data_IF_071224854934
#
_entry.id   IF_071224854934
#
_cell.length_a   1.000
_cell.length_b   1.000
_cell.length_c   1.000
_cell.angle_alpha   90.00
_cell.angle_beta   90.00
_cell.angle_gamma   90.00
#
_symmetry.space_group_name_H-M   'P 1'
#
loop_
_entity.id
_entity.type
_entity.pdbx_description
1 polymer ?
#
# COMPACT_ATOMS: atom_id res chain seq x y z
N UNK A 1 0.62 6.43 19.10
CA UNK A 1 0.10 5.19 19.13
C UNK A 1 0.75 4.38 18.48
N UNK A 2 1.72 3.82 18.49
CA UNK A 2 3.18 3.28 18.26
C UNK A 2 3.03 1.65 17.99
N UNK A 3 2.13 1.00 17.83
CA UNK A 3 1.74 -0.34 17.68
C UNK A 3 1.47 -0.79 16.58
N UNK A 4 1.94 -1.59 16.29
CA UNK A 4 2.10 -2.71 15.10
C UNK A 4 1.16 -3.25 15.01
N UNK A 5 0.25 -3.39 14.05
CA UNK A 5 -1.06 -4.08 14.21
C UNK A 5 -0.72 -5.57 13.78
N UNK A 6 -1.27 -6.40 14.46
CA UNK A 6 -1.21 -7.69 14.10
C UNK A 6 -1.32 -8.48 13.08
N UNK A 7 -2.43 -7.58 12.44
CA UNK A 7 -2.38 -7.95 10.40
C UNK A 7 -2.70 -6.49 10.08
N UNK A 8 -2.29 -6.94 8.49
CA UNK A 8 -2.93 -5.40 7.85
C UNK A 8 -3.87 -5.91 6.81
N UNK A 9 -4.06 -5.19 6.04
CA UNK A 9 -5.72 -5.36 5.04
C UNK A 9 -5.48 -4.61 3.87
N UNK A 10 -5.25 -5.12 2.60
CA UNK A 10 -4.81 -4.80 1.56
C UNK A 10 -6.28 -5.25 0.75
N UNK A 11 -6.67 -3.63 0.77
CA UNK A 11 -7.84 -3.93 -0.91
C UNK A 11 -7.62 -4.00 -1.87
N UNK A 12 -7.99 -5.09 -2.88
CA UNK A 12 -7.71 -4.85 -3.99
C UNK A 12 -9.08 -5.06 -5.33
N UNK A 13 -8.85 -5.22 -6.28
CA UNK A 13 -9.69 -5.31 -8.14
C UNK A 13 -8.56 -5.51 -8.53
N UNK A 14 -9.26 -6.27 -10.09
CA UNK A 14 -8.54 -6.33 -11.09
C UNK A 14 -7.54 -5.19 -11.70
N UNK A 15 -8.42 -3.82 -11.82
CA UNK A 15 -7.72 -2.37 -12.37
C UNK A 15 -6.86 -2.08 -11.35
N UNK A 16 -6.68 -2.44 -10.18
CA UNK A 16 -6.35 -1.74 -8.60
C UNK A 16 -4.54 -1.25 -9.98
N UNK A 17 -4.21 -0.08 -8.92
CA UNK A 17 -3.08 0.44 -9.71
C UNK A 17 -1.86 -0.19 -8.55
N UNK A 18 -1.68 -1.20 -9.28
CA UNK A 18 -0.47 -2.03 -8.71
C UNK A 18 -1.20 -3.66 -9.38
N UNK A 19 0.51 -4.59 -9.41
CA UNK A 19 0.31 -5.65 -10.34
C UNK A 19 -0.27 -6.45 -8.98
N UNK A 20 -0.79 -8.06 -9.09
CA UNK A 20 -1.32 -8.27 -8.16
C UNK A 20 -1.48 -9.88 -8.58
N UNK A 21 -0.78 -10.79 -7.69
CA UNK A 21 -1.29 -12.34 -8.79
C UNK A 21 -2.47 -13.07 -8.15
N UNK A 22 -3.45 -12.72 -7.56
CA UNK A 22 -5.09 -12.76 -7.31
C UNK A 22 -5.67 -12.00 -8.27
N UNK A 23 -5.35 -11.95 -9.54
CA UNK A 23 -5.93 -11.48 -10.58
C UNK A 23 -5.81 -11.59 -12.10
N UNK A 24 -6.51 -12.03 -12.90
CA UNK A 24 -6.44 -12.36 -14.13
C UNK A 24 -4.90 -11.67 -14.79
N UNK A 25 -3.61 -11.95 -15.43
CA UNK A 25 -2.86 -11.49 -16.02
C UNK A 25 -3.33 -10.69 -17.29
N UNK A 26 -4.64 -10.44 -17.47
CA UNK A 26 -4.96 -10.23 -18.99
C UNK A 26 -6.12 -8.77 -18.41
N UNK A 27 -6.31 -8.55 -17.24
CA UNK A 27 -6.48 -7.79 -17.02
C UNK A 27 -5.83 -6.36 -15.92
N UNK A 28 -4.43 -7.00 -15.94
CA UNK A 28 -3.28 -5.95 -15.03
C UNK A 28 -3.38 -4.73 -15.81
N UNK A 29 -3.37 -4.01 -14.86
CA UNK A 29 -2.81 -3.03 -15.32
C UNK A 29 -1.37 -2.09 -15.96
N UNK A 30 -0.71 -2.51 -17.32
CA UNK A 30 0.15 -2.46 -17.73
C UNK A 30 1.33 -1.16 -16.93
N UNK A 31 2.36 -1.54 -16.50
CA UNK A 31 2.96 -0.41 -16.10
C UNK A 31 3.48 0.95 -16.58
N UNK A 32 3.94 1.93 -16.11
CA UNK A 32 3.92 2.96 -17.09
C UNK A 32 4.75 3.47 -17.23
N UNK A 33 5.93 3.07 -16.42
CA UNK A 33 7.40 3.65 -17.12
C UNK A 33 8.02 2.24 -17.72
N UNK A 34 7.66 0.63 -17.60
CA UNK A 34 7.97 -0.46 -18.19
C UNK A 34 6.80 -1.53 -18.35
N UNK A 35 6.50 -1.17 -19.37
CA UNK A 35 5.07 -1.80 -20.20
C UNK A 35 5.14 -3.06 -19.84
N UNK A 36 6.70 -3.83 -20.37
CA UNK A 36 6.83 -4.88 -19.61
C UNK A 36 7.00 -5.70 -18.14
N UNK A 37 6.92 -4.54 -17.36
CA UNK A 37 7.45 -5.13 -16.10
C UNK A 37 5.93 -5.72 -15.64
N UNK A 38 6.10 -7.32 -15.39
CA UNK A 38 5.44 -7.94 -15.36
C UNK A 38 5.51 -8.21 -13.52
N UNK A 39 4.68 -8.47 -12.86
CA UNK A 39 4.71 -8.74 -11.43
C UNK A 39 5.70 -10.11 -11.62
N UNK A 40 6.66 -9.69 -10.16
CA UNK A 40 7.83 -10.44 -10.16
C UNK A 40 7.56 -11.18 -9.29
N UNK A 41 8.61 -12.80 -9.95
CA UNK A 41 8.01 -14.17 -9.25
C UNK A 41 7.83 -13.87 -6.98
N UNK A 42 7.01 -14.26 -6.82
CA UNK A 42 7.21 -14.46 -5.43
C UNK A 42 6.27 -13.16 -4.81
N UNK A 43 5.99 -12.30 -5.32
CA UNK A 43 5.50 -11.08 -5.39
C UNK A 43 3.78 -11.40 -5.29
N UNK A 44 3.19 -11.20 -3.99
CA UNK A 44 1.17 -10.91 -4.14
C UNK A 44 1.27 -9.76 -4.57
N UNK A 45 1.60 -8.49 -4.44
CA UNK A 45 1.74 -6.89 -4.93
C UNK A 45 2.75 -6.47 -4.93
N UNK A 46 2.70 -5.30 -6.12
CA UNK A 46 3.71 -4.95 -7.08
C UNK A 46 2.97 -3.36 -7.02
N UNK A 47 4.00 -2.35 -6.81
CA UNK A 47 3.78 -1.31 -7.03
C UNK A 47 3.85 -0.91 -8.39
N UNK A 48 2.98 -0.19 -9.10
CA UNK A 48 3.69 0.48 -10.44
C UNK A 48 4.66 1.46 -10.43
N UNK A 49 5.17 1.80 -9.64
CA UNK A 49 6.54 2.58 -9.65
C UNK A 49 7.74 1.29 -8.72
N UNK A 50 8.79 1.47 -9.50
CA UNK A 50 10.00 1.22 -8.63
C UNK A 50 10.38 1.52 -7.03
N UNK A 51 10.57 0.68 -5.98
CA UNK A 51 10.99 1.59 -4.58
C UNK A 51 12.10 2.07 -4.81
N UNK A 52 12.47 3.20 -4.68
CA UNK A 52 13.97 3.51 -3.96
C UNK A 52 13.69 4.94 -2.64
N UNK A 53 14.43 3.88 -1.90
CA UNK A 53 14.15 4.97 -0.59
C UNK A 53 14.66 6.33 -0.51
N UNK A 54 15.47 6.85 -1.70
CA UNK A 54 16.32 8.07 -1.15
C UNK A 54 15.89 8.88 -2.27
N UNK A 55 14.59 8.40 -3.01
CA UNK A 55 13.62 9.05 -3.96
C UNK A 55 12.20 9.32 -3.18
N UNK A 56 11.72 8.16 -2.68
CA UNK A 56 10.59 8.20 -2.15
C UNK A 56 10.38 8.26 -1.12
N UNK A 57 11.15 8.05 -0.11
CA UNK A 57 11.07 8.42 1.18
C UNK A 57 11.76 9.95 1.77
N UNK A 58 10.20 10.99 0.80
CA UNK A 58 9.68 12.65 0.95
C UNK A 58 8.66 12.78 1.22
N UNK A 59 8.51 13.48 1.88
CA UNK A 59 6.87 14.55 2.35
C UNK A 59 6.43 14.41 0.70
N UNK A 60 6.86 14.63 -0.62
CA UNK A 60 6.23 15.09 -1.68
C UNK A 60 5.28 13.57 -2.18
N UNK A 61 6.50 12.49 -2.21
CA UNK A 61 6.33 11.43 -2.83
C UNK A 61 5.20 10.63 -2.25
N UNK A 62 5.28 10.78 -0.71
CA UNK A 62 4.34 9.66 0.36
C UNK A 62 2.85 10.87 0.03
N UNK A 63 2.94 11.97 0.23
CA UNK A 63 1.48 12.52 0.13
C UNK A 63 1.21 12.95 -1.24
N UNK A 64 1.74 12.77 -2.01
CA UNK A 64 1.37 12.37 -3.87
C UNK A 64 0.09 10.95 -3.54
N UNK A 65 1.09 10.10 -3.05
CA UNK A 65 0.19 8.33 -3.09
C UNK A 65 -0.88 8.58 -2.51
N UNK A 66 -1.17 9.48 -1.37
CA UNK A 66 -2.52 9.85 -0.58
C UNK A 66 -3.37 10.53 -1.13
N UNK A 67 -3.28 10.98 -2.29
CA UNK A 67 -4.22 11.66 -3.33
C UNK A 67 -4.90 11.14 -4.10
N UNK A 68 -6.24 10.44 -4.19
CA UNK A 68 -6.54 9.81 -5.22
C UNK A 68 -6.34 10.23 -6.87
N UNK A 69 -6.62 9.30 -7.56
CA UNK A 69 -6.66 9.57 -9.02
C UNK A 69 -5.92 10.73 -9.65
N UNK A 70 -4.67 10.81 -8.99
CA UNK A 70 -3.23 11.50 -9.38
C UNK A 70 -2.33 10.32 -10.45
N UNK A 71 -3.21 10.75 -11.70
CA UNK A 71 -2.33 9.70 -12.85
C UNK A 71 -0.72 10.36 -12.65
N UNK A 72 -0.58 11.57 -12.86
CA UNK A 72 1.19 11.62 -12.88
C UNK A 72 2.34 11.10 -11.92
N UNK A 73 3.05 10.28 -12.53
CA UNK A 73 4.19 9.57 -11.97
C UNK A 73 3.87 8.18 -11.47
N UNK A 74 4.15 7.37 -11.45
CA UNK A 74 3.01 6.03 -10.89
C UNK A 74 3.75 6.01 -9.45
N UNK A 75 3.31 5.54 -8.39
CA UNK A 75 3.10 5.08 -6.73
C UNK A 75 4.20 4.11 -6.87
N UNK A 76 5.03 4.40 -6.04
CA UNK A 76 6.13 3.32 -5.31
C UNK A 76 5.36 2.76 -3.72
N UNK A 77 4.47 2.93 -3.81
CA UNK A 77 3.53 2.55 -2.75
C UNK A 77 2.50 1.60 -2.61
N UNK A 78 1.90 0.85 -2.04
CA UNK A 78 0.84 -0.23 -1.83
C UNK A 78 -0.09 0.19 -0.47
N UNK A 79 -0.93 0.75 -0.39
CA UNK A 79 -1.89 1.16 0.62
C UNK A 79 -2.24 -0.24 1.18
N UNK A 80 -2.31 -0.35 2.64
CA UNK A 80 -2.97 -1.72 3.35
C UNK A 80 -3.40 -0.82 4.33
N UNK A 81 -4.33 -1.44 5.22
CA UNK A 81 -4.97 -1.01 6.39
C UNK A 81 -4.79 -1.83 7.34
N UNK A 82 -4.52 -1.29 8.64
CA UNK A 82 -4.51 -1.61 9.76
C UNK A 82 -5.41 -2.04 10.65
N UNK A 83 -6.65 -2.63 9.65
CA UNK A 83 -7.83 -3.28 10.87
C UNK A 83 -8.96 -3.61 9.32
N UNK A 84 -9.31 -4.94 9.70
CA UNK A 84 -10.43 -5.07 8.84
C UNK A 84 -11.52 -4.46 8.43
N UNK A 85 -12.01 -3.75 9.56
CA UNK A 85 -13.03 -2.44 9.20
C UNK A 85 -13.10 -1.48 8.36
N UNK A 86 -11.53 -0.98 8.17
CA UNK A 86 -11.12 -0.21 7.76
C UNK A 86 -11.21 -0.94 5.71
N UNK A 87 -10.34 -1.75 5.45
CA UNK A 87 -10.41 -2.48 4.41
C UNK A 87 -12.19 -2.86 3.96
N UNK A 88 -13.02 -3.24 4.98
CA UNK A 88 -14.27 -3.36 4.52
C UNK A 88 -15.37 -2.24 3.82
N UNK A 89 -14.93 -1.34 5.05
CA UNK A 89 -15.81 0.27 4.33
C UNK A 89 -15.41 0.39 3.05
N UNK A 90 -13.49 0.55 2.90
CA UNK A 90 -13.45 0.38 1.61
C UNK A 90 -13.62 -0.51 0.47
N UNK A 91 -13.63 -1.59 0.52
CA UNK A 91 -14.40 -2.54 -0.47
C UNK A 91 -16.10 -2.24 -0.87
N UNK A 92 -16.89 -1.83 0.11
CA UNK A 92 -17.97 -1.21 0.04
C UNK A 92 -18.26 0.11 -0.87
N UNK A 93 -17.33 0.57 -0.66
CA UNK A 93 -17.18 2.21 -1.18
C UNK A 93 -16.73 1.85 -2.61
N UNK A 94 -15.92 0.85 -3.07
CA UNK A 94 -15.53 0.84 -4.07
C UNK A 94 -16.38 0.24 -5.27
N UNK A 95 -17.09 -0.76 -3.96
CA UNK A 95 -18.29 -1.99 -5.04
C UNK A 95 -19.22 -1.48 -5.60
N UNK A 96 -19.99 0.03 -4.66
CA UNK A 96 -21.38 0.50 -4.38
C UNK A 96 -21.39 1.79 -5.10
N UNK A 97 -19.76 2.88 -4.83
CA UNK A 97 -20.07 4.33 -5.32
C UNK A 97 -19.16 4.41 -6.36
N UNK A 98 -18.12 3.26 -6.37
CA UNK A 98 -17.01 3.27 -7.91
C UNK A 98 -17.24 2.82 -9.35
N UNK A 99 -17.90 3.87 -10.21
CA UNK A 99 -18.50 3.27 -11.82
C UNK A 99 -17.06 2.60 -12.21
N UNK A 100 -16.55 2.81 -11.99
CA UNK A 100 -14.79 2.31 -12.48
C UNK A 100 -14.14 1.22 -12.17
N UNK A 101 -15.04 0.21 -10.94
CA UNK A 101 -14.23 -0.80 -10.49
C UNK A 101 -15.18 -2.14 -10.97
N UNK A 102 -15.06 -2.74 -11.65
CA UNK A 102 -16.06 -4.05 -11.35
C UNK A 102 -16.06 -4.47 -10.33
N UNK A 103 -17.21 -5.01 -10.18
CA UNK A 103 -17.70 -5.27 -8.75
C UNK A 103 -16.85 -6.52 -8.45
N UNK A 104 -15.94 -6.59 -8.14
CA UNK A 104 -14.87 -8.27 -8.19
C UNK A 104 -13.84 -7.62 -7.36
N UNK A 105 -14.23 -7.28 -5.83
CA UNK A 105 -13.24 -6.68 -4.92
C UNK A 105 -13.05 -7.84 -4.10
N UNK A 106 -11.69 -7.96 -3.74
CA UNK A 106 -11.23 -8.54 -2.97
C UNK A 106 -10.38 -7.89 -2.07
N UNK A 107 -10.44 -8.56 -0.58
CA UNK A 107 -9.64 -7.67 0.53
C UNK A 107 -8.32 -9.07 0.67
N UNK A 108 -6.92 -9.22 1.10
CA UNK A 108 -5.92 -9.94 1.00
C UNK A 108 -5.21 -9.25 2.77
N UNK A 109 -5.41 -10.12 3.55
CA UNK A 109 -4.82 -10.03 5.10
C UNK A 109 -3.50 -10.41 4.92
N UNK A 110 -2.25 -9.37 5.24
CA UNK A 110 -1.46 -9.68 5.20
C UNK A 110 -0.83 -10.24 6.83
N UNK A 111 0.36 -10.73 7.05
CA UNK A 111 0.89 -11.05 8.02
C UNK A 111 1.94 -10.17 8.40
N UNK A 112 2.22 -9.17 9.44
CA UNK A 112 3.02 -8.40 10.06
C UNK A 112 4.31 -8.79 10.98
N UNK A 113 4.00 -9.82 11.30
CA UNK A 113 4.91 -10.61 12.10
C UNK A 113 6.05 -10.67 11.87
N UNK A 114 7.54 -10.13 12.48
CA UNK A 114 8.79 -10.25 12.42
C UNK A 114 8.91 -8.67 11.57
N UNK A 115 7.96 -7.65 11.16
CA UNK A 115 8.26 -6.43 11.27
C UNK A 115 8.62 -5.90 12.39
N UNK A 116 9.85 -5.00 12.57
CA UNK A 116 10.77 -4.24 13.69
C UNK A 116 10.91 -3.16 13.38
N UNK A 117 10.39 -1.98 14.35
CA UNK A 117 10.55 -0.66 14.04
C UNK A 117 11.92 -0.36 13.49
N UNK A 118 12.30 0.94 12.52
CA UNK A 118 13.57 1.37 12.48
C UNK A 118 13.49 2.59 11.88
N UNK A 119 14.55 3.18 11.61
CA UNK A 119 14.56 4.56 11.56
C UNK A 119 15.41 5.00 10.21
N UNK A 120 15.09 6.02 9.61
CA UNK A 120 15.98 6.36 8.17
C UNK A 120 16.44 7.98 8.52
N UNK A 121 17.28 7.89 9.08
CA UNK A 121 18.01 9.54 9.18
C UNK A 121 18.31 9.68 7.57
N UNK A 122 18.03 11.12 7.95
CA UNK A 122 18.08 11.94 6.17
C UNK A 122 18.56 13.27 6.77
N UNK A 123 19.38 14.25 5.85
CA UNK A 123 18.82 15.71 5.73
C UNK A 123 18.24 16.00 4.47
N UNK A 124 16.82 16.99 4.66
CA UNK A 124 16.03 17.06 3.84
C UNK A 124 16.53 19.02 4.07
N UNK A 125 16.24 19.38 2.63
CA UNK A 125 15.85 20.93 2.36
C UNK A 125 14.59 21.16 2.33
N UNK A 126 14.31 22.21 3.16
CA UNK A 126 12.72 22.39 2.77
C UNK A 126 13.51 24.08 2.43
N UNK A 127 12.32 24.48 1.71
CA UNK A 127 12.23 25.98 1.00
C UNK A 127 11.11 26.29 1.31
N UNK A 128 10.85 27.84 2.28
CA UNK A 128 9.99 28.76 2.36
C UNK A 128 10.17 29.73 1.67
N UNK A 129 8.38 29.58 0.92
CA UNK A 129 8.52 30.85 -0.10
C UNK A 129 7.54 31.79 0.72
N UNK A 130 7.76 33.31 0.65
CA UNK A 130 6.86 34.36 1.57
C UNK A 130 6.14 34.82 0.11
N UNK A 131 4.70 35.06 -0.03
CA UNK A 131 4.02 35.76 -1.18
C UNK A 131 3.56 37.00 -0.37
N UNK A 132 3.98 37.72 -0.84
CA UNK A 132 3.30 39.11 -0.73
C UNK A 132 2.19 40.36 -1.63
N UNK A 133 1.41 40.23 -1.77
CA UNK A 133 0.62 40.58 -2.92
C UNK A 133 0.39 39.90 -4.36
N UNK A 134 0.26 38.51 -4.60
CA UNK A 134 1.17 37.66 -5.17
C UNK A 134 2.53 37.51 -5.83
N UNK A 135 3.70 38.18 -5.32
CA UNK A 135 4.64 38.19 -5.51
C UNK A 135 5.67 37.44 -4.49
N UNK A 136 6.70 36.76 -5.18
CA UNK A 136 7.22 36.09 -4.26
C UNK A 136 8.40 37.44 -3.28
N UNK A 137 8.50 37.54 -2.34
CA UNK A 137 9.41 38.38 -1.47
C UNK A 137 10.52 37.70 -1.26
N UNK A 138 10.62 36.69 -0.73
CA UNK A 138 11.96 35.81 -0.35
C UNK A 138 11.34 34.39 -0.38
N UNK A 139 12.48 33.75 -0.23
CA UNK A 139 12.80 32.21 -0.65
C UNK A 139 13.92 31.84 0.46
N UNK A 140 13.48 31.38 1.34
CA UNK A 140 14.61 30.91 2.31
C UNK A 140 14.59 28.99 2.00
N UNK A 141 16.20 28.51 2.28
CA UNK A 141 16.27 27.59 2.06
C UNK A 141 17.43 26.93 3.18
N UNK A 142 16.05 25.80 3.91
CA UNK A 142 17.20 25.71 4.95
C UNK A 142 17.44 24.03 5.15
N UNK A 143 18.55 23.76 5.69
CA UNK A 143 18.72 22.25 5.96
C UNK A 143 18.19 21.92 7.36
N UNK A 144 17.66 20.65 7.43
CA UNK A 144 17.52 20.24 8.58
C UNK A 144 17.93 18.54 8.31
N UNK A 145 17.91 17.99 10.04
CA UNK A 145 18.14 16.41 9.94
C UNK A 145 16.86 16.12 10.53
N UNK A 146 16.22 14.65 9.85
CA UNK A 146 15.04 14.67 10.15
C UNK A 146 15.26 12.97 10.51
N UNK A 147 14.20 12.42 10.94
CA UNK A 147 14.09 10.92 11.67
C UNK A 147 12.38 10.83 11.02
N UNK A 148 12.51 9.20 10.12
CA UNK A 148 11.60 8.77 9.35
C UNK A 148 11.37 7.52 9.91
N UNK A 149 10.35 7.20 10.60
CA UNK A 149 10.13 6.54 11.43
C UNK A 149 9.31 5.10 9.88
N UNK A 150 10.18 4.11 9.77
CA UNK A 150 10.03 2.88 8.82
C UNK A 150 9.84 1.51 9.78
N UNK A 151 8.98 0.75 9.17
CA UNK A 151 9.11 -1.08 9.82
C UNK A 151 9.56 -1.53 8.91
N UNK A 152 10.51 -2.55 8.79
CA UNK A 152 11.45 -3.31 8.54
C UNK A 152 11.19 -4.84 8.91
N UNK A 153 11.42 -5.66 8.37
CA UNK A 153 11.50 -7.43 8.72
C UNK A 153 12.91 -7.36 9.67
N UNK A 154 13.28 -8.22 10.49
CA UNK A 154 14.12 -8.68 11.36
C UNK A 154 14.77 -8.79 10.38
N UNK A 155 14.79 -9.75 9.53
CA UNK A 155 15.73 -10.47 8.32
C UNK A 155 16.69 -9.23 7.55
N UNK A 156 16.25 -8.00 7.92
CA UNK A 156 17.53 -6.92 7.41
C UNK A 156 18.23 -6.10 8.37
N UNK A 157 18.02 -6.96 9.40
CA UNK A 157 18.47 -6.31 10.86
C UNK A 157 19.97 -7.11 10.74
N UNK A 158 20.98 -6.80 11.03
CA UNK A 158 22.50 -6.66 11.17
C UNK A 158 22.80 -7.89 12.56
N UNK A 159 23.61 -8.73 12.18
CA UNK A 159 23.74 -10.01 13.69
C UNK A 159 24.45 -9.35 14.57
N UNK A 160 24.87 -8.19 14.41
CA UNK A 160 26.18 -7.02 15.28
C UNK A 160 25.35 -5.90 15.59
N UNK A 161 23.72 -6.35 15.18
CA UNK A 161 22.89 -5.39 15.21
C UNK A 161 23.27 -3.60 15.39
N UNK A 162 24.07 -3.41 14.59
CA UNK A 162 24.65 -2.34 14.10
C UNK A 162 23.60 -1.49 12.93
N UNK A 163 23.65 -0.03 12.52
CA UNK A 163 23.02 0.52 11.80
C UNK A 163 22.59 -0.43 10.81
N UNK A 164 21.56 -0.55 9.94
CA UNK A 164 21.22 -0.85 8.37
C UNK A 164 21.74 -0.22 7.53
N UNK A 165 22.77 -0.58 6.64
CA UNK A 165 23.06 0.36 5.08
C UNK A 165 21.87 -0.16 4.35
N UNK A 166 21.76 1.08 3.61
CA UNK A 166 20.76 0.70 2.21
C UNK A 166 20.90 -0.03 1.20
N UNK A 167 22.59 -0.79 1.41
CA UNK A 167 22.82 -1.83 0.54
C UNK A 167 22.52 -3.23 0.87
N UNK A 168 22.35 -3.20 2.90
CA UNK A 168 22.36 -4.20 3.22
C UNK A 168 20.41 -4.71 3.32
N UNK A 169 20.06 -3.48 3.46
CA UNK A 169 18.51 -3.49 2.87
C UNK A 169 17.78 -3.68 2.05
N UNK A 170 18.77 -3.47 0.67
CA UNK A 170 18.31 -3.91 -0.33
C UNK A 170 18.09 -5.01 -0.86
N UNK A 171 19.57 -6.03 -0.31
CA UNK A 171 20.25 -6.95 -0.32
C UNK A 171 19.81 -7.82 0.54
N UNK A 172 18.67 -7.69 1.47
CA UNK A 172 17.92 -8.29 2.33
C UNK A 172 16.69 -8.84 1.68
N UNK A 173 16.14 -8.17 0.78
CA UNK A 173 14.68 -8.21 0.16
C UNK A 173 13.90 -7.78 1.01
N UNK A 174 13.83 -7.29 2.20
CA UNK A 174 12.85 -7.17 3.44
C UNK A 174 12.01 -6.25 2.61
N UNK A 175 10.77 -6.01 2.83
CA UNK A 175 9.86 -5.22 2.67
C UNK A 175 9.55 -3.83 3.88
N UNK A 176 9.44 -2.52 3.08
CA UNK A 176 9.44 -1.47 4.06
C UNK A 176 8.35 -1.06 3.89
N UNK A 177 8.06 -0.39 5.37
CA UNK A 177 6.20 -0.11 5.68
C UNK A 177 6.20 1.11 6.61
N UNK A 178 5.41 1.94 6.41
CA UNK A 178 5.09 3.37 6.72
C UNK A 178 3.63 3.43 7.47
N UNK A 179 3.96 4.06 8.47
CA UNK A 179 2.06 4.25 9.26
C UNK A 179 2.09 5.59 8.74
N UNK A 180 1.22 6.07 8.45
CA UNK A 180 0.89 7.10 7.92
C UNK A 180 0.09 8.22 9.14
N UNK A 181 -0.16 7.52 10.38
CA UNK A 181 -0.26 8.25 11.96
C UNK A 181 1.19 8.18 12.48
N UNK A 182 2.15 7.35 12.31
CA UNK A 182 3.43 7.74 12.59
C UNK A 182 4.25 8.45 12.00
N UNK A 183 4.30 8.95 10.68
CA UNK A 183 5.19 9.81 9.73
C UNK A 183 4.00 11.43 10.05
N UNK A 184 2.74 11.27 10.89
CA UNK A 184 2.06 12.50 10.82
C UNK A 184 3.01 13.18 12.10
N UNK A 185 3.04 12.22 12.95
CA UNK A 185 3.80 12.79 13.87
C UNK A 185 5.41 12.65 14.18
N UNK A 186 6.14 12.48 13.31
CA UNK A 186 7.47 12.47 12.93
C UNK A 186 8.22 13.98 12.44
N UNK A 187 9.13 14.31 12.23
CA UNK A 187 9.80 15.15 11.80
C UNK A 187 9.07 15.32 10.14
N UNK A 188 9.13 14.14 9.56
CA UNK A 188 8.26 14.72 8.10
C UNK A 188 7.29 15.39 7.92
N UNK A 189 6.54 15.26 9.16
CA UNK A 189 4.90 16.09 9.54
C UNK A 189 4.48 15.94 7.51
N UNK A 190 3.80 14.54 7.40
CA UNK A 190 3.13 14.71 6.02
C UNK A 190 1.74 14.93 6.47
N UNK A 191 1.26 16.05 6.00
CA UNK A 191 0.38 17.36 6.59
C UNK A 191 -1.27 16.26 7.21
N UNK A 192 -1.29 17.24 7.96
CA UNK A 192 -2.72 17.03 8.40
C UNK A 192 -3.86 17.19 7.45
N UNK A 193 -3.96 16.31 6.56
CA UNK A 193 -5.06 15.64 5.45
C UNK A 193 -5.85 15.03 6.63
N UNK A 194 -7.87 15.31 6.57
CA UNK A 194 -8.59 13.91 7.06
C UNK A 194 -8.41 13.29 6.47
N UNK A 195 -8.38 11.57 7.29
CA UNK A 195 -8.70 10.68 6.46
C UNK A 195 -7.17 9.96 6.34
N UNK A 196 -6.97 8.69 6.85
CA UNK A 196 -5.84 8.17 6.51
C UNK A 196 -5.11 7.98 7.38
N UNK A 197 -5.71 8.02 9.09
CA UNK A 197 -4.99 7.69 10.18
C UNK A 197 -4.69 5.88 10.24
N UNK A 198 -5.42 5.04 9.54
CA UNK A 198 -5.65 3.61 9.84
C UNK A 198 -4.89 3.30 8.67
N UNK A 199 -4.32 3.66 7.52
CA UNK A 199 -3.36 3.54 6.14
C UNK A 199 -2.25 3.10 6.42
N UNK A 200 -1.53 1.92 5.77
CA UNK A 200 -0.17 1.75 6.23
C UNK A 200 0.59 1.41 4.75
N UNK A 201 1.73 2.02 4.20
CA UNK A 201 2.63 1.80 2.92
C UNK A 201 3.43 0.99 2.83
N UNK A 202 2.86 -0.25 2.21
CA UNK A 202 4.30 -1.16 2.02
C UNK A 202 5.34 -0.41 0.71
N UNK A 203 6.12 -0.13 1.01
CA UNK A 203 7.23 0.35 -0.43
C UNK A 203 7.74 -0.51 -1.20
N UNK A 204 7.16 -0.78 -2.42
CA UNK A 204 7.61 -1.59 -3.80
C UNK A 204 6.70 -2.66 -3.75
N UNK A 205 7.05 -3.72 -2.86
CA UNK A 205 6.39 -5.23 -2.92
C UNK A 205 5.81 -5.54 -1.71
N UNK A 206 4.92 -6.28 -1.95
CA UNK A 206 4.54 -7.47 -0.82
C UNK A 206 4.50 -9.22 -1.24
N UNK A 207 5.19 -9.59 -0.74
CA UNK A 207 5.62 -11.25 -0.99
C UNK A 207 4.29 -12.16 -0.99
N UNK A 208 4.35 -13.14 -1.33
CA UNK A 208 3.01 -13.92 -1.79
C UNK A 208 3.22 -14.88 -0.11
N UNK A 209 4.01 -14.84 0.24
CA UNK A 209 4.28 -15.42 1.58
C UNK A 209 4.01 -14.73 2.72
N UNK A 210 3.88 -13.84 2.47
CA UNK A 210 2.93 -12.92 3.39
C UNK A 210 1.55 -12.99 3.66
N UNK A 211 0.93 -13.18 2.51
CA UNK A 211 -0.89 -13.33 2.62
C UNK A 211 -0.95 -14.27 3.22
N UNK A 212 -1.73 -14.33 3.96
CA UNK A 212 -2.77 -15.33 4.84
C UNK A 212 -3.97 -15.81 4.25
N UNK A 213 -4.44 -15.05 3.99
CA UNK A 213 -5.94 -15.34 2.78
C UNK A 213 -6.24 -14.28 1.80
N UNK A 214 -7.16 -14.79 0.89
CA UNK A 214 -7.60 -13.54 0.59
C UNK A 214 -9.49 -13.91 0.51
N UNK A 215 -10.05 -12.53 0.59
CA UNK A 215 -11.29 -12.38 1.08
C UNK A 215 -11.82 -11.80 -0.14
N UNK A 216 -13.28 -12.21 -0.59
CA UNK A 216 -14.17 -11.63 -1.71
C UNK A 216 -14.88 -10.53 -1.40
N UNK A 217 -15.32 -9.88 -1.31
CA UNK A 217 -16.66 -8.93 -0.92
C UNK A 217 -17.37 -9.14 -2.12
N UNK A 218 -18.51 -9.21 -1.87
CA UNK A 218 -19.38 -9.84 -3.12
C UNK A 218 -20.67 -8.64 -3.32
N UNK A 219 -20.51 -7.48 -2.44
CA UNK A 219 -21.19 -6.32 -2.60
C UNK A 219 -22.20 -6.10 -1.56
N UNK A 220 -22.06 -7.06 -0.29
CA UNK A 220 -22.69 -6.86 1.07
C UNK A 220 -21.80 -7.30 1.74
N UNK A 221 -20.89 -8.73 2.22
CA UNK A 221 -19.99 -9.15 3.14
C UNK A 221 -19.06 -9.61 2.20
N UNK A 222 -17.95 -9.43 3.48
CA UNK A 222 -16.74 -9.69 3.15
C UNK A 222 -16.64 -11.24 3.41
N UNK A 223 -16.39 -12.29 2.68
CA UNK A 223 -16.27 -13.46 3.10
C UNK A 223 -14.69 -14.05 3.43
N UNK A 224 -14.70 -14.16 4.77
CA UNK A 224 -13.51 -14.18 5.25
C UNK A 224 -13.15 -15.56 5.22
N UNK A 225 -13.46 -16.41 5.56
CA UNK A 225 -13.17 -17.88 4.85
C UNK A 225 -14.37 -19.10 3.92
N UNK A 226 -13.95 -19.89 3.22
CA UNK A 226 -14.57 -20.85 2.63
C UNK A 226 -16.02 -21.42 3.25
N UNK A 227 -17.20 -21.69 2.92
CA UNK A 227 -18.59 -22.29 3.03
C UNK A 227 -18.74 -21.53 4.65
N UNK A 228 -18.94 -20.80 4.56
CA UNK A 228 -19.79 -20.04 5.63
C UNK A 228 -20.91 -20.49 5.57
N UNK A 229 -21.72 -20.53 6.54
CA UNK A 229 -22.84 -21.51 6.62
C UNK A 229 -24.02 -20.94 5.63
N UNK A 230 -24.18 -22.06 4.61
CA UNK A 230 -25.21 -21.25 3.51
C UNK A 230 -24.81 -21.01 2.39
N UNK A 231 -23.45 -20.59 2.27
CA UNK A 231 -23.03 -20.12 1.00
C UNK A 231 -22.63 -21.43 0.11
N UNK A 232 -23.31 -22.00 -0.87
CA UNK A 232 -22.38 -22.28 -2.13
C UNK A 232 -20.93 -21.25 -2.77
N UNK A 233 -20.68 -21.36 -3.96
CA UNK A 233 -19.59 -20.32 -4.58
C UNK A 233 -20.00 -19.05 -4.27
N UNK A 234 -19.52 -18.05 -3.56
CA UNK A 234 -19.23 -16.66 -3.56
C UNK A 234 -19.42 -16.18 -4.50
N UNK A 235 -20.56 -15.06 -5.33
CA UNK A 235 -21.00 -14.25 -5.95
C UNK A 235 -21.24 -13.15 -6.02
N UNK A 236 -20.29 -12.39 -7.05
CA UNK A 236 -20.16 -10.90 -6.83
C UNK A 236 -22.18 -10.85 -7.55
N UNK A 237 -22.84 -9.86 -6.05
CA UNK A 237 -24.17 -9.97 -6.37
C UNK A 237 -25.01 -8.71 -7.10
N UNK A 238 -24.21 -7.51 -7.33
CA UNK A 238 -24.81 -6.31 -8.12
C UNK A 238 -24.18 -6.71 -9.55
N UNK A 239 -22.96 -7.42 -10.08
CA UNK A 239 -21.88 -7.88 -11.41
C UNK A 239 -23.65 -8.39 -12.60
N UNK A 240 -23.56 -7.44 -13.39
CA UNK A 240 -24.47 -7.99 -14.51
C UNK A 240 -23.63 -9.16 -14.94
N UNK A 241 -22.53 -9.77 -14.92
CA UNK A 241 -22.12 -10.89 -15.17
C UNK A 241 -21.78 -11.80 -14.13
N UNK A 242 -22.07 -13.26 -14.21
CA UNK A 242 -22.19 -13.95 -13.60
C UNK A 242 -20.96 -14.53 -12.64
N UNK A 243 -20.07 -13.41 -12.30
CA UNK A 243 -18.96 -13.79 -11.63
C UNK A 243 -19.24 -14.77 -10.04
N UNK A 244 -18.18 -15.41 -10.14
CA UNK A 244 -18.16 -16.58 -8.89
C UNK A 244 -16.61 -16.31 -8.50
N UNK A 245 -16.41 -16.68 -7.23
CA UNK A 245 -15.06 -16.46 -6.31
C UNK A 245 -14.33 -18.25 -6.26
N UNK A 246 -13.48 -18.21 -6.65
CA UNK A 246 -12.38 -19.99 -6.50
C UNK A 246 -11.82 -19.60 -5.57
N UNK A 247 -11.92 -19.97 -4.63
CA UNK A 247 -10.95 -19.81 -3.71
C UNK A 247 -9.59 -20.80 -3.53
N UNK A 248 -9.33 -21.86 -4.26
CA UNK A 248 -7.80 -22.24 -4.61
C UNK A 248 -7.35 -21.15 -5.16
N UNK A 249 -8.05 -20.75 -6.29
CA UNK A 249 -7.30 -19.81 -7.05
C UNK A 249 -7.19 -18.19 -6.53
N UNK A 250 -7.70 -18.44 -5.51
CA UNK A 250 -8.26 -16.98 -4.96
C UNK A 250 -8.57 -15.82 -5.75
N UNK A 251 -9.25 -16.27 -7.04
CA UNK A 251 -9.55 -14.98 -7.80
C UNK A 251 -11.09 -15.10 -8.14
N UNK A 252 -11.17 -14.08 -8.68
CA UNK A 252 -13.01 -13.75 -9.09
C UNK A 252 -12.95 -14.46 -10.84
N UNK A 253 -13.61 -15.61 -10.98
CA UNK A 253 -13.76 -16.29 -12.39
C UNK A 253 -15.47 -16.13 -12.66
N UNK A 254 -15.26 -16.30 -14.32
CA UNK A 254 -16.71 -16.23 -15.02
C UNK A 254 -16.92 -17.26 -15.45
#
# INVERSE_FOLDING_TARGET
SNVLPDRLYRLFYETSATLCCFVSKDTHTKHREKPELKLEHGNAFQALGQFNPTRDLTKDRIVRHLVWNRKSDPSSFISAFNHIDHARRRADFHYRQSQRIGQRVSVAEIDSTGLIAATVHRTIKETTRIFRDGKLKSKTEKSRDIQIPIWVRENARPSDHSPITKKQLIASGADIWLSITELRHSDLRIGYGKGHDYEWLAGGSIPSTRILRVMPYDGRTLHERPGSPGSGFVKSLDSPLPWTFDWEAKMWQL
#
